data_IF_793290329052
#
_entry.id   IF_793290329052
#
_cell.length_a   1.000
_cell.length_b   1.000
_cell.length_c   1.000
_cell.angle_alpha   90.00
_cell.angle_beta   90.00
_cell.angle_gamma   90.00
#
_symmetry.space_group_name_H-M   'P 1'
#
loop_
_entity.id
_entity.type
_entity.pdbx_description
1 polymer ?
#
# COMPACT_ATOMS: atom_id res chain seq x y z
N UNK A 1 -15.38 -8.95 2.09
CA UNK A 1 -14.26 -8.00 3.30
C UNK A 1 -14.32 -6.82 3.19
N UNK A 2 -15.19 -6.15 4.44
CA UNK A 2 -14.57 -5.30 4.52
C UNK A 2 -13.70 -4.28 5.02
N UNK A 3 -12.45 -3.40 4.55
CA UNK A 3 -10.90 -3.32 5.06
C UNK A 3 -11.27 -2.52 6.05
N UNK A 4 -12.40 -1.92 6.60
CA UNK A 4 -12.45 -0.75 7.71
C UNK A 4 -12.91 -1.68 8.98
N UNK A 5 -13.12 -1.03 10.09
CA UNK A 5 -13.41 -1.53 11.39
C UNK A 5 -14.81 -1.58 11.46
N UNK A 6 -15.62 -2.32 12.36
CA UNK A 6 -17.18 -2.39 12.05
C UNK A 6 -17.41 -0.95 12.41
N UNK A 7 -17.33 -0.27 13.50
CA UNK A 7 -17.10 0.98 14.10
C UNK A 7 -17.46 2.40 13.05
N UNK A 8 -16.06 1.80 12.10
CA UNK A 8 -15.87 3.30 11.34
C UNK A 8 -17.09 3.03 9.81
N UNK A 9 -17.55 1.52 9.62
CA UNK A 9 -18.85 1.06 8.68
C UNK A 9 -20.27 1.55 9.02
N UNK A 10 -20.39 1.65 10.70
CA UNK A 10 -21.67 1.66 11.15
C UNK A 10 -21.74 3.67 11.30
N UNK A 11 -20.50 4.05 11.47
CA UNK A 11 -20.82 6.00 11.22
C UNK A 11 -20.94 6.14 9.63
N UNK A 12 -20.26 5.48 8.26
CA UNK A 12 -20.41 5.41 7.27
C UNK A 12 -22.22 5.28 7.09
N UNK A 13 -22.82 4.30 7.50
CA UNK A 13 -24.15 4.07 7.62
C UNK A 13 -24.94 5.39 7.81
N UNK A 14 -24.73 6.02 8.83
CA UNK A 14 -25.62 7.34 9.24
C UNK A 14 -25.29 8.34 8.59
N UNK A 15 -24.11 8.47 7.51
CA UNK A 15 -24.01 9.22 6.43
C UNK A 15 -24.79 8.69 4.82
N UNK A 16 -25.45 7.79 5.46
CA UNK A 16 -26.45 7.00 3.78
C UNK A 16 -25.49 6.37 3.18
N UNK A 17 -24.32 5.89 3.95
CA UNK A 17 -23.50 4.82 3.21
C UNK A 17 -23.68 3.61 3.37
N UNK A 18 -22.55 2.61 3.51
CA UNK A 18 -22.72 1.58 4.83
C UNK A 18 -22.22 0.01 4.55
N UNK A 19 -22.22 -1.25 4.39
CA UNK A 19 -21.96 -2.21 4.44
C UNK A 19 -23.01 -3.36 4.39
N UNK A 20 -22.81 -4.60 3.28
CA UNK A 20 -23.52 -5.62 2.92
C UNK A 20 -24.30 -5.53 4.00
N UNK A 21 -25.85 -5.74 3.97
CA UNK A 21 -26.76 -6.58 5.17
C UNK A 21 -26.41 -7.92 4.95
N UNK A 22 -25.80 -8.70 6.01
CA UNK A 22 -25.55 -10.43 5.84
C UNK A 22 -26.61 -11.06 5.04
N UNK A 23 -28.07 -10.73 5.98
CA UNK A 23 -29.27 -11.34 5.45
C UNK A 23 -30.17 -10.87 4.41
N UNK A 24 -29.70 -10.15 3.43
CA UNK A 24 -29.81 -9.99 2.10
C UNK A 24 -28.70 -10.39 1.07
N UNK A 25 -27.93 -11.08 1.59
CA UNK A 25 -26.96 -12.11 0.87
C UNK A 25 -26.55 -13.25 1.42
N UNK A 26 -27.51 -14.13 1.06
CA UNK A 26 -27.34 -15.43 1.62
C UNK A 26 -25.77 -15.83 1.08
N UNK A 27 -25.31 -17.05 2.20
CA UNK A 27 -24.12 -17.97 2.34
C UNK A 27 -23.00 -16.24 1.93
N UNK A 28 -23.10 -15.06 1.88
CA UNK A 28 -22.20 -14.13 2.14
C UNK A 28 -21.40 -13.94 3.60
N UNK A 29 -20.04 -13.54 4.01
CA UNK A 29 -19.95 -13.44 5.23
C UNK A 29 -19.33 -12.12 5.03
N UNK A 30 -19.49 -11.27 6.22
CA UNK A 30 -19.17 -9.83 6.32
C UNK A 30 -17.37 -10.10 7.17
N UNK A 31 -16.57 -9.79 6.69
CA UNK A 31 -15.63 -9.63 7.93
C UNK A 31 -14.99 -8.21 7.71
N UNK A 32 -14.69 -7.53 8.71
CA UNK A 32 -13.80 -6.10 9.14
C UNK A 32 -12.92 -6.14 9.09
N UNK A 33 -11.93 -5.88 8.76
CA UNK A 33 -10.24 -6.06 8.80
C UNK A 33 -9.54 -4.86 9.60
N UNK A 34 -9.97 -4.10 9.60
CA UNK A 34 -10.00 -3.02 10.74
C UNK A 34 -8.29 -2.10 10.52
N UNK A 35 -8.36 -1.75 9.05
CA UNK A 35 -7.63 -0.79 8.40
C UNK A 35 -7.85 0.23 8.86
N UNK A 36 -7.09 1.54 9.56
CA UNK A 36 -7.14 2.40 9.96
C UNK A 36 -7.21 3.32 8.35
N UNK A 37 -7.90 4.82 8.78
CA UNK A 37 -8.01 5.74 7.56
C UNK A 37 -7.40 6.13 7.52
N UNK A 38 -7.29 7.20 6.31
CA UNK A 38 -6.31 7.83 5.78
C UNK A 38 -5.58 8.98 6.77
N UNK A 39 -6.31 9.67 7.88
CA UNK A 39 -5.61 10.53 8.95
C UNK A 39 -5.06 9.91 9.56
N UNK A 40 -5.26 8.44 10.52
CA UNK A 40 -4.29 8.11 10.88
C UNK A 40 -3.21 7.95 10.66
N UNK A 41 -3.13 7.04 9.10
CA UNK A 41 -1.58 6.56 8.81
C UNK A 41 -1.18 7.85 8.47
N UNK A 42 -1.87 9.24 8.05
CA UNK A 42 -0.88 10.10 7.74
C UNK A 42 -0.62 10.69 9.20
N UNK A 43 -1.18 10.58 10.17
CA UNK A 43 -0.04 11.22 12.16
C UNK A 43 0.79 10.20 12.26
N UNK A 44 0.17 8.57 11.76
CA UNK A 44 1.24 7.76 12.09
C UNK A 44 2.60 7.65 11.63
N UNK A 45 2.43 8.45 10.32
CA UNK A 45 4.17 8.80 9.39
C UNK A 45 4.79 9.77 10.27
N UNK A 46 3.90 10.87 10.41
CA UNK A 46 4.07 12.55 11.30
C UNK A 46 4.76 11.96 12.56
N UNK A 47 4.49 11.07 13.36
CA UNK A 47 4.62 10.69 14.20
C UNK A 47 6.02 10.14 14.34
N UNK A 48 6.51 9.08 13.45
CA UNK A 48 7.77 7.93 13.08
C UNK A 48 8.37 9.35 12.37
N UNK A 49 8.41 10.05 11.86
CA UNK A 49 9.37 10.93 11.13
C UNK A 49 9.68 11.90 12.10
N UNK A 50 8.82 12.45 12.79
CA UNK A 50 9.52 13.25 14.37
C UNK A 50 10.69 12.76 14.95
N UNK A 51 10.49 11.29 15.49
CA UNK A 51 11.61 10.25 16.00
C UNK A 51 13.21 10.67 15.39
N UNK A 52 13.12 11.16 14.02
CA UNK A 52 14.43 11.01 13.29
C UNK A 52 14.81 12.46 12.77
N UNK A 53 13.70 13.39 13.11
CA UNK A 53 14.21 14.91 13.66
C UNK A 53 15.30 15.60 14.91
N UNK A 54 16.39 15.77 14.16
CA UNK A 54 17.32 15.85 15.30
C UNK A 54 16.80 17.23 16.18
N UNK A 55 16.37 18.49 15.59
CA UNK A 55 15.49 19.52 16.18
C UNK A 55 14.86 18.59 17.45
N UNK A 56 13.90 18.10 17.24
CA UNK A 56 12.94 18.04 18.47
C UNK A 56 13.29 16.69 19.17
N UNK A 57 14.41 15.79 19.24
CA UNK A 57 14.69 15.15 19.98
C UNK A 57 15.83 15.59 21.05
N UNK A 58 16.54 17.09 20.95
CA UNK A 58 17.59 17.93 21.70
C UNK A 58 16.10 18.36 22.88
N UNK A 59 14.94 18.66 22.63
CA UNK A 59 14.17 19.12 23.19
C UNK A 59 13.64 17.73 24.38
N UNK A 60 13.93 16.94 23.72
CA UNK A 60 13.14 15.79 23.95
C UNK A 60 13.82 14.44 24.89
N UNK A 61 15.26 14.96 25.04
CA UNK A 61 15.89 14.63 26.35
C UNK A 61 15.49 14.20 27.96
N UNK A 62 14.14 14.93 28.07
CA UNK A 62 13.17 14.86 29.34
C UNK A 62 12.64 13.78 28.66
N UNK A 63 12.15 13.47 27.56
CA UNK A 63 11.01 12.18 27.59
C UNK A 63 11.48 10.80 28.23
N UNK A 64 10.58 10.05 28.89
CA UNK A 64 10.83 8.57 29.68
C UNK A 64 11.00 7.41 28.59
N UNK A 65 10.53 7.82 27.49
CA UNK A 65 9.89 6.70 26.61
C UNK A 65 11.46 6.30 26.05
N UNK A 66 11.40 5.21 25.70
CA UNK A 66 12.46 4.79 25.32
C UNK A 66 12.71 4.64 23.60
N UNK A 67 13.78 4.82 22.94
CA UNK A 67 13.64 4.31 21.64
C UNK A 67 12.57 4.08 20.61
N UNK A 68 12.61 2.44 21.23
CA UNK A 68 11.75 1.69 20.66
C UNK A 68 10.22 1.75 21.29
N UNK A 69 9.93 2.38 22.93
CA UNK A 69 8.76 2.82 22.52
C UNK A 69 7.82 3.74 21.78
N UNK A 70 9.22 5.04 21.24
CA UNK A 70 8.45 5.95 20.86
C UNK A 70 8.02 5.40 19.22
N UNK A 71 8.47 4.92 18.97
CA UNK A 71 8.44 3.74 17.24
C UNK A 71 6.94 3.14 17.41
N UNK A 72 6.60 2.03 18.45
CA UNK A 72 5.58 1.87 19.11
C UNK A 72 4.39 2.75 19.22
N UNK A 73 4.51 4.13 19.93
CA UNK A 73 3.87 4.99 19.94
C UNK A 73 3.67 6.13 18.62
N UNK A 74 4.29 5.29 17.94
CA UNK A 74 4.24 6.10 16.03
C UNK A 74 2.53 5.38 15.57
N UNK A 75 2.58 4.08 15.54
CA UNK A 75 1.92 3.02 14.88
C UNK A 75 1.69 2.87 13.57
N UNK A 76 3.23 3.37 13.81
CA UNK A 76 3.38 2.69 11.89
C UNK A 76 3.67 1.45 11.83
N UNK A 77 4.39 0.43 12.78
CA UNK A 77 4.55 -0.97 12.30
C UNK A 77 2.80 -1.61 12.78
N UNK A 78 2.26 -1.16 13.86
CA UNK A 78 0.82 -1.96 13.55
C UNK A 78 0.44 -1.16 12.17
N UNK A 79 0.33 -0.20 11.54
CA UNK A 79 -0.47 -0.49 10.13
C UNK A 79 -0.12 -1.30 9.43
N UNK A 80 1.46 -1.48 9.28
CA UNK A 80 1.72 -1.96 8.30
C UNK A 80 1.86 -3.55 8.49
N UNK A 81 1.16 -4.19 9.56
CA UNK A 81 0.99 -5.70 10.12
C UNK A 81 -0.84 -5.50 9.88
N UNK A 82 -1.46 -4.21 10.16
CA UNK A 82 -2.80 -4.48 9.70
C UNK A 82 -2.98 -5.23 8.10
N UNK A 83 -2.45 -4.50 7.33
CA UNK A 83 -2.56 -4.39 5.65
C UNK A 83 -1.94 -5.93 5.94
N UNK A 84 -0.88 -6.08 6.20
CA UNK A 84 -0.07 -7.35 5.63
C UNK A 84 -1.46 -8.83 5.80
N UNK A 85 -1.74 -8.45 7.81
CA UNK A 85 -2.39 -9.62 8.08
C UNK A 85 -3.79 -9.65 7.53
N UNK A 86 -4.56 -8.34 6.87
CA UNK A 86 -5.70 -8.37 6.12
C UNK A 86 -5.88 -8.86 4.63
N UNK A 87 -4.22 -8.56 4.17
CA UNK A 87 -3.97 -9.42 2.74
C UNK A 87 -4.00 -10.67 2.86
N UNK A 88 -3.39 -10.88 3.53
CA UNK A 88 -2.67 -12.55 3.75
C UNK A 88 -4.05 -13.54 4.15
N UNK A 89 -5.03 -12.64 5.18
CA UNK A 89 -6.45 -13.45 5.18
C UNK A 89 -6.83 -13.51 3.92
N UNK A 90 -6.78 -12.47 3.38
CA UNK A 90 -7.69 -12.37 1.55
C UNK A 90 -7.11 -13.66 0.53
N UNK A 91 -5.73 -13.22 0.61
CA UNK A 91 -4.96 -14.53 -0.12
C UNK A 91 -5.34 -15.69 0.08
N UNK A 92 -5.14 -15.95 1.69
CA UNK A 92 -5.83 -17.60 2.23
C UNK A 92 -6.83 -17.91 1.46
N UNK A 93 -8.41 -17.17 1.77
CA UNK A 93 -9.47 -17.13 1.37
C UNK A 93 -9.62 -17.86 0.17
N UNK A 94 -8.88 -16.86 -0.66
CA UNK A 94 -9.31 -17.15 -1.88
C UNK A 94 -8.39 -18.43 -2.41
N UNK A 95 -6.77 -18.77 -1.83
CA UNK A 95 -6.17 -19.87 -2.16
C UNK A 95 -7.23 -21.44 -1.62
N UNK A 96 -7.92 -20.95 -0.93
CA UNK A 96 -8.95 -22.44 -0.11
C UNK A 96 -10.41 -22.51 -1.12
N UNK A 97 -10.51 -21.56 -1.97
CA UNK A 97 -11.72 -21.74 -3.31
C UNK A 97 -12.82 -20.93 -2.81
N UNK A 98 -13.01 -20.08 -2.27
CA UNK A 98 -13.64 -18.70 -1.75
C UNK A 98 -13.76 -17.36 -2.70
N UNK A 99 -14.51 -17.17 -3.32
CA UNK A 99 -14.45 -15.72 -3.85
C UNK A 99 -14.55 -14.66 -2.89
N UNK A 100 -13.35 -13.77 -3.07
CA UNK A 100 -13.78 -12.79 -1.87
C UNK A 100 -13.99 -11.20 -2.94
N UNK A 101 -14.91 -10.69 -1.87
CA UNK A 101 -15.27 -9.28 -2.68
C UNK A 101 -14.91 -8.16 -1.70
N UNK A 102 -14.04 -7.38 -1.82
CA UNK A 102 -13.52 -6.84 -0.91
C UNK A 102 -13.55 -5.12 -1.17
N UNK A 103 -14.00 -3.94 -0.64
CA UNK A 103 -14.46 -2.70 -0.29
C UNK A 103 -13.70 -2.20 0.88
N UNK A 104 -13.60 -0.74 0.69
CA UNK A 104 -13.65 -0.19 1.77
C UNK A 104 -15.01 1.54 1.61
N UNK A 105 -14.42 2.34 1.86
CA UNK A 105 -15.36 3.53 2.04
C UNK A 105 -15.16 4.01 0.60
N UNK A 106 -14.03 4.16 -0.27
CA UNK A 106 -14.13 4.94 -1.56
C UNK A 106 -13.77 4.14 -2.21
N UNK A 107 -12.77 2.87 -2.14
CA UNK A 107 -12.45 1.57 -2.85
C UNK A 107 -11.21 1.77 -3.53
N UNK A 108 -10.32 2.98 -3.36
CA UNK A 108 -9.22 3.14 -3.67
C UNK A 108 -7.85 3.36 -2.80
N UNK A 109 -8.09 3.45 -1.46
CA UNK A 109 -6.92 3.33 -1.17
C UNK A 109 -6.78 2.12 -0.20
N UNK A 110 -7.47 1.73 0.80
CA UNK A 110 -7.00 0.43 1.84
C UNK A 110 -7.60 -0.75 0.54
N UNK A 111 -8.17 -0.72 -0.04
CA UNK A 111 -8.61 -1.84 -1.11
C UNK A 111 -7.47 -2.36 -1.96
N UNK A 112 -6.99 -1.17 -2.64
CA UNK A 112 -5.76 -1.23 -3.27
C UNK A 112 -4.69 -1.88 -2.70
N UNK A 113 -4.28 -1.42 -1.43
CA UNK A 113 -3.17 -2.48 -0.41
C UNK A 113 -3.66 -3.43 -0.30
N UNK A 114 -4.84 -3.65 -0.23
CA UNK A 114 -4.93 -5.84 -0.10
C UNK A 114 -5.22 -6.18 -0.98
N UNK A 115 -5.65 -5.68 -2.09
CA UNK A 115 -5.56 -7.03 -3.70
C UNK A 115 -4.35 -6.78 -4.44
N UNK A 116 -4.25 -5.57 -4.02
CA UNK A 116 -2.28 -5.54 -4.82
C UNK A 116 -1.58 -6.84 -4.18
N UNK A 117 -1.14 -6.29 -2.60
CA UNK A 117 -0.79 -7.48 -1.50
C UNK A 117 -0.99 -8.98 -1.74
N UNK A 118 -2.04 -9.15 -1.58
CA UNK A 118 -2.79 -10.13 -2.00
C UNK A 118 -2.55 -10.87 -3.12
N UNK A 119 -2.49 -10.53 -4.39
CA UNK A 119 -1.87 -10.76 -5.82
C UNK A 119 -0.50 -11.27 -5.42
N UNK A 120 0.22 -10.40 -4.98
CA UNK A 120 1.53 -10.84 -4.63
C UNK A 120 2.24 -11.98 -4.21
N UNK A 121 1.15 -12.23 -3.05
CA UNK A 121 0.95 -13.59 -2.31
C UNK A 121 0.70 -14.51 -3.20
N UNK A 122 -0.07 -14.90 -3.88
CA UNK A 122 -1.03 -15.61 -4.82
C UNK A 122 -0.29 -15.76 -6.03
N UNK A 123 0.24 -14.85 -7.07
CA UNK A 123 0.91 -15.18 -8.13
C UNK A 123 2.10 -14.71 -8.11
N UNK A 124 3.05 -16.05 -8.69
CA UNK A 124 4.40 -16.14 -8.31
C UNK A 124 4.48 -14.75 -9.72
N UNK A 125 3.52 -14.54 -10.64
CA UNK A 125 4.15 -13.33 -12.02
C UNK A 125 4.32 -12.29 -11.31
N UNK A 126 3.38 -11.86 -10.52
CA UNK A 126 3.56 -10.05 -9.52
C UNK A 126 5.10 -10.26 -8.85
N UNK A 127 5.60 -11.37 -8.95
CA UNK A 127 6.96 -11.20 -7.71
C UNK A 127 7.96 -11.09 -8.96
N UNK A 128 7.83 -10.79 -10.07
CA UNK A 128 8.93 -10.61 -11.60
C UNK A 128 8.92 -9.09 -11.32
N UNK A 129 10.31 -8.78 -11.79
CA UNK A 129 10.42 -7.58 -12.02
C UNK A 129 9.31 -6.76 -12.74
N UNK A 130 8.83 -7.35 -14.01
CA UNK A 130 7.83 -6.62 -14.98
C UNK A 130 6.37 -7.34 -14.28
N UNK A 131 6.46 -8.01 -13.31
CA UNK A 131 4.78 -8.38 -12.80
C UNK A 131 4.72 -7.44 -12.02
N UNK A 132 5.60 -6.95 -11.17
CA UNK A 132 5.50 -5.77 -9.92
C UNK A 132 5.12 -4.81 -10.56
N UNK A 133 5.66 -4.08 -12.00
CA UNK A 133 5.42 -2.75 -12.45
C UNK A 133 4.01 -2.94 -12.83
N UNK A 134 3.20 -3.82 -13.61
CA UNK A 134 1.86 -4.42 -14.13
C UNK A 134 1.30 -4.46 -12.87
N UNK A 135 1.35 -4.62 -11.69
CA UNK A 135 0.81 -4.91 -10.45
C UNK A 135 0.31 -3.39 -9.80
N UNK A 136 1.42 -2.50 -10.06
CA UNK A 136 1.49 -1.09 -9.39
C UNK A 136 0.62 -0.60 -10.70
N UNK A 137 0.84 -0.64 -12.15
CA UNK A 137 0.17 0.22 -13.03
C UNK A 137 -1.88 -0.48 -12.93
N UNK A 138 -1.98 -1.80 -12.58
CA UNK A 138 -3.10 -2.13 -12.57
C UNK A 138 -4.17 -1.94 -11.08
N UNK A 139 -3.28 -2.07 -9.97
CA UNK A 139 -4.25 -1.91 -8.88
C UNK A 139 -4.08 -0.19 -8.11
N UNK A 140 -2.88 0.31 -8.25
CA UNK A 140 -2.64 2.02 -8.32
C UNK A 140 -3.34 2.81 -8.97
N UNK A 141 -2.35 2.60 -10.23
CA UNK A 141 -3.11 4.26 -11.35
C UNK A 141 -4.05 3.46 -12.52
N UNK A 142 -4.11 2.14 -12.54
CA UNK A 142 -5.45 1.94 -13.85
C UNK A 142 -6.90 2.06 -12.43
N UNK A 143 -6.69 1.22 -11.20
CA UNK A 143 -7.90 1.05 -10.53
C UNK A 143 -8.21 2.96 -9.49
N UNK A 144 -7.36 3.85 -9.90
CA UNK A 144 -7.46 5.45 -9.40
C UNK A 144 -7.52 5.78 -8.39
N UNK A 145 -6.21 5.00 -7.67
CA UNK A 145 -5.44 5.73 -6.43
C UNK A 145 -5.47 6.93 -6.78
N UNK A 146 -5.94 8.20 -5.85
CA UNK A 146 -5.58 9.55 -5.88
C UNK A 146 -4.09 9.79 -5.47
N UNK A 147 -3.44 9.60 -6.85
CA UNK A 147 -1.87 9.67 -5.84
C UNK A 147 -1.96 11.21 -6.12
N UNK A 148 -2.28 12.05 -6.82
CA UNK A 148 -1.38 13.67 -6.88
C UNK A 148 -2.77 13.92 -5.67
N UNK A 149 -3.64 13.93 -5.29
CA UNK A 149 -4.02 14.36 -4.02
C UNK A 149 -3.41 13.26 -2.87
N UNK A 150 -3.21 12.10 -2.75
CA UNK A 150 -2.57 11.58 -1.82
C UNK A 150 -0.78 12.23 -1.94
N UNK A 151 -0.27 12.00 -2.54
CA UNK A 151 1.32 12.69 -2.66
C UNK A 151 1.53 14.46 -2.38
N UNK A 152 0.44 14.90 -2.62
CA UNK A 152 0.23 16.37 -2.94
C UNK A 152 0.93 17.27 -4.20
N UNK A 153 0.68 16.19 -5.49
CA UNK A 153 1.35 16.67 -6.72
C UNK A 153 0.71 18.35 -6.82
N UNK A 154 1.85 19.47 -7.45
CA UNK A 154 1.31 20.59 -7.62
C UNK A 154 0.76 21.41 -7.12
N UNK A 155 0.58 21.23 -5.91
CA UNK A 155 -0.28 21.26 -4.56
C UNK A 155 0.69 22.32 -3.82
N UNK A 156 0.61 23.58 -3.47
CA UNK A 156 1.61 24.13 -2.24
C UNK A 156 0.67 24.14 -0.94
N UNK A 157 -0.61 23.90 -0.47
CA UNK A 157 -1.53 23.34 0.35
C UNK A 157 -0.59 22.42 1.16
N UNK A 158 -0.02 22.31 1.76
CA UNK A 158 0.76 21.02 2.22
C UNK A 158 -0.37 20.99 4.07
N UNK A 159 -1.17 21.64 4.32
CA UNK A 159 -1.74 21.35 5.36
C UNK A 159 -3.59 20.73 4.82
N UNK A 160 -3.50 20.07 3.46
CA UNK A 160 -4.63 19.22 2.98
C UNK A 160 -4.78 18.44 3.71
N UNK A 161 -5.50 17.74 4.13
CA UNK A 161 -6.30 16.74 5.29
C UNK A 161 -6.52 15.62 4.08
N UNK A 162 -6.37 15.90 2.88
CA UNK A 162 -6.06 14.24 1.92
C UNK A 162 -5.24 13.46 1.74
N UNK A 163 -4.06 14.53 2.27
CA UNK A 163 -2.72 14.04 2.60
C UNK A 163 -2.21 12.70 2.83
N UNK A 164 -1.67 11.70 2.48
CA UNK A 164 -1.44 10.40 3.17
C UNK A 164 -0.91 9.52 2.65
N UNK A 165 0.37 8.84 3.30
CA UNK A 165 1.36 7.99 2.91
C UNK A 165 0.77 6.29 2.52
N UNK A 166 -0.53 6.62 1.70
CA UNK A 166 -0.94 4.62 1.56
C UNK A 166 -0.25 4.06 0.86
N UNK A 167 0.79 4.64 -0.79
CA UNK A 167 1.35 3.92 -1.03
C UNK A 167 3.00 3.56 -0.85
N UNK A 168 3.13 4.24 -0.28
CA UNK A 168 4.29 4.11 1.27
C UNK A 168 4.00 3.34 2.14
N UNK A 169 2.70 3.07 2.65
CA UNK A 169 2.78 2.08 3.74
C UNK A 169 2.72 0.81 3.18
N UNK A 170 2.33 0.99 1.69
CA UNK A 170 2.16 -0.48 1.05
C UNK A 170 3.39 -1.01 0.44
N UNK A 171 4.04 0.09 0.21
CA UNK A 171 6.03 -0.36 -0.39
C UNK A 171 6.86 -0.85 0.87
N UNK A 172 6.12 -0.26 2.26
CA UNK A 172 6.52 -1.41 3.58
C UNK A 172 6.06 -2.43 3.64
N UNK A 173 5.04 -2.28 3.23
CA UNK A 173 4.37 -4.14 3.56
C UNK A 173 4.85 -5.34 2.07
N UNK A 174 5.42 -4.52 1.22
CA UNK A 174 5.99 -5.40 0.46
C UNK A 174 7.49 -5.49 0.86
N UNK A 175 8.23 -4.37 1.70
CA UNK A 175 9.49 -4.69 1.95
C UNK A 175 9.35 -5.26 2.90
N UNK A 176 8.52 -5.69 3.98
CA UNK A 176 8.55 -6.81 4.76
C UNK A 176 8.19 -8.46 4.07
N UNK A 177 7.33 -8.20 4.04
CA UNK A 177 7.28 -9.62 2.72
C UNK A 177 8.89 -10.05 2.04
N UNK A 178 9.71 -8.96 1.24
CA UNK A 178 10.61 -9.26 0.84
C UNK A 178 11.34 -10.29 1.76
N UNK A 179 11.76 -9.33 2.95
CA UNK A 179 12.49 -9.60 3.95
C UNK A 179 11.86 -11.44 4.46
N UNK A 180 11.11 -11.55 4.44
CA UNK A 180 10.33 -12.88 4.70
C UNK A 180 10.73 -13.49 3.21
N UNK A 181 10.84 -13.19 2.40
CA UNK A 181 11.04 -14.69 1.49
C UNK A 181 12.13 -13.79 0.57
N UNK A 182 13.60 -13.88 0.92
CA UNK A 182 14.61 -13.63 0.17
C UNK A 182 15.07 -13.71 -1.19
N UNK A 183 14.03 -15.02 -1.72
CA UNK A 183 14.79 -15.64 -2.86
C UNK A 183 13.76 -15.53 -3.88
N UNK A 184 12.08 -15.04 -3.62
CA UNK A 184 10.87 -15.04 -3.90
C UNK A 184 10.51 -14.24 -5.25
N UNK A 185 10.88 -13.11 -4.62
CA UNK A 185 11.03 -11.75 -5.74
C UNK A 185 11.96 -11.67 -6.71
N UNK A 186 11.48 -11.56 -7.83
CA UNK A 186 13.01 -10.77 -8.60
C UNK A 186 13.16 -9.17 -8.28
N UNK A 187 12.86 -8.63 -7.95
CA UNK A 187 13.28 -7.09 -7.32
C UNK A 187 13.37 -7.06 -6.07
N UNK A 188 14.38 -5.83 -5.71
CA UNK A 188 15.08 -6.07 -4.59
C UNK A 188 14.92 -4.64 -4.08
N UNK A 189 14.74 -4.29 -3.01
CA UNK A 189 15.03 -2.87 -1.81
C UNK A 189 14.89 -1.59 -3.17
N UNK A 190 16.01 -1.71 -3.76
CA UNK A 190 16.02 -0.37 -4.30
C UNK A 190 15.10 0.12 -5.48
N UNK A 191 14.27 -1.27 -6.08
CA UNK A 191 12.93 -0.72 -6.61
C UNK A 191 12.25 -0.13 -5.92
N UNK A 192 11.99 -0.58 -4.30
CA UNK A 192 11.03 0.32 -3.18
C UNK A 192 11.18 1.32 -3.29
N UNK A 193 12.24 1.55 -2.93
CA UNK A 193 13.17 3.00 -2.88
C UNK A 193 12.68 4.00 -3.64
N UNK A 194 13.44 3.30 -5.06
CA UNK A 194 13.14 4.25 -6.25
C UNK A 194 11.67 4.60 -6.64
N UNK A 195 10.26 4.02 -6.09
CA UNK A 195 9.14 4.41 -5.89
C UNK A 195 8.80 4.82 -5.43
N UNK A 196 9.36 4.79 -3.97
CA UNK A 196 8.77 5.87 -2.66
C UNK A 196 9.41 7.37 -3.00
N UNK A 197 10.41 7.34 -3.74
CA UNK A 197 11.30 8.97 -3.90
C UNK A 197 10.37 9.31 -5.24
N UNK A 198 10.28 8.59 -6.26
CA UNK A 198 9.17 8.80 -7.37
C UNK A 198 7.80 8.94 -7.36
N UNK A 199 7.24 8.65 -6.27
CA UNK A 199 5.73 8.65 -6.19
C UNK A 199 5.66 10.56 -5.68
N UNK A 200 6.96 10.66 -5.47
CA UNK A 200 6.79 12.33 -5.24
C UNK A 200 7.80 13.03 -6.00
N UNK A 201 7.99 13.27 -6.72
CA UNK A 201 9.38 13.78 -7.43
C UNK A 201 8.82 14.63 -8.70
N UNK A 202 7.35 13.95 -9.09
CA UNK A 202 6.73 14.85 -10.65
C UNK A 202 7.63 14.38 -11.55
N UNK A 203 8.26 13.88 -11.52
CA UNK A 203 9.45 13.62 -12.66
C UNK A 203 8.97 12.69 -13.60
N UNK A 204 8.01 11.38 -13.42
CA UNK A 204 7.54 10.66 -14.50
C UNK A 204 6.11 10.82 -14.53
N UNK A 205 5.51 10.30 -15.45
CA UNK A 205 3.49 10.50 -15.56
C UNK A 205 3.18 9.27 -14.71
N UNK A 206 3.78 8.63 -14.56
CA UNK A 206 3.71 7.11 -14.02
C UNK A 206 2.24 7.65 -12.80
N UNK A 207 2.69 8.26 -11.56
CA UNK A 207 1.81 8.33 -11.00
C UNK A 207 1.07 9.39 -11.06
N UNK A 208 1.37 10.28 -12.05
CA UNK A 208 0.32 11.62 -11.83
C UNK A 208 -0.78 11.79 -11.99
N UNK A 209 -1.52 12.63 -11.65
CA UNK A 209 -3.06 12.49 -11.64
C UNK A 209 -3.96 11.50 -10.66
N UNK A 210 -5.53 11.37 -10.41
CA UNK A 210 -6.26 10.83 -9.25
C UNK A 210 -6.68 9.51 -10.23
N UNK A 211 -6.57 9.52 -11.65
CA UNK A 211 -7.48 8.72 -12.19
C UNK A 211 -6.90 8.08 -13.59
N UNK A 212 -7.46 6.76 -14.14
CA UNK A 212 -6.63 7.11 -15.84
C UNK A 212 -7.34 7.39 -16.70
N UNK A 213 -8.30 8.00 -16.11
CA UNK A 213 -9.15 8.83 -18.02
C UNK A 213 -8.49 10.25 -17.88
N UNK A 214 -8.22 10.72 -16.58
CA UNK A 214 -7.58 12.08 -16.46
C UNK A 214 -6.11 11.69 -17.05
N UNK A 215 -5.52 10.66 -16.98
CA UNK A 215 -3.66 10.72 -17.45
C UNK A 215 -3.57 9.69 -18.48
N UNK A 216 -4.83 9.83 -19.27
CA UNK A 216 -4.95 9.31 -20.72
C UNK A 216 -5.66 10.36 -21.17
N UNK A 217 -6.11 11.18 -20.72
CA UNK A 217 -6.48 12.19 -21.68
C UNK A 217 -5.12 13.55 -21.77
N UNK A 218 -4.70 13.57 -20.52
CA UNK A 218 -3.00 14.40 -21.07
C UNK A 218 -2.15 13.60 -21.58
N UNK A 219 -1.95 12.47 -21.16
CA UNK A 219 -0.34 11.47 -22.09
C UNK A 219 -1.11 11.62 -23.78
N UNK A 220 -2.33 11.91 -24.31
CA UNK A 220 -2.73 11.79 -25.63
C UNK A 220 -2.17 13.07 -26.24
N UNK A 221 -1.94 14.16 -25.42
CA UNK A 221 -1.70 15.72 -25.92
C UNK A 221 -0.12 16.04 -25.61
N UNK A 222 0.99 15.39 -24.30
CA UNK A 222 1.84 15.73 -24.02
C UNK A 222 2.95 14.63 -23.82
N UNK A 223 3.96 14.80 -24.51
CA UNK A 223 4.79 13.77 -24.37
C UNK A 223 5.37 13.73 -22.93
N UNK A 224 5.27 12.34 -22.35
CA UNK A 224 5.38 12.04 -20.71
C UNK A 224 6.13 10.60 -20.60
N UNK A 225 7.13 10.74 -19.93
CA UNK A 225 7.98 9.46 -19.77
C UNK A 225 7.17 7.98 -18.51
N UNK A 226 7.33 7.16 -18.62
CA UNK A 226 7.45 6.26 -17.65
C UNK A 226 8.41 6.06 -16.67
N UNK A 227 8.31 5.76 -15.74
CA UNK A 227 9.23 5.63 -14.25
C UNK A 227 9.50 4.04 -15.12
N UNK A 228 9.00 3.13 -15.37
CA UNK A 228 9.24 2.16 -16.22
C UNK A 228 10.38 1.82 -17.25
N UNK A 229 10.10 2.89 -17.80
CA UNK A 229 11.36 3.18 -18.99
C UNK A 229 12.59 3.43 -18.34
N UNK A 230 12.58 4.09 -17.14
CA UNK A 230 14.27 4.14 -16.56
C UNK A 230 14.51 2.61 -15.86
N UNK A 231 13.69 2.44 -15.06
CA UNK A 231 14.10 0.90 -14.22
C UNK A 231 14.20 0.25 -15.36
N UNK A 232 13.40 -0.06 -16.29
CA UNK A 232 13.71 -1.08 -17.25
C UNK A 232 15.31 -0.75 -18.06
N UNK A 233 15.67 -0.17 -18.24
CA UNK A 233 17.04 0.68 -18.52
C UNK A 233 17.77 0.36 -18.06
N UNK A 234 17.69 0.20 -17.09
CA UNK A 234 18.60 0.08 -15.69
C UNK A 234 18.33 -1.01 -14.67
N UNK A 235 17.30 -2.19 -15.79
CA UNK A 235 17.10 -3.45 -14.92
C UNK A 235 18.06 -4.08 -13.82
N UNK A 236 19.39 -4.46 -14.23
CA UNK A 236 20.47 -4.64 -13.19
C UNK A 236 20.18 -4.20 -11.63
N UNK A 237 20.15 -3.10 -11.70
CA UNK A 237 20.53 -2.28 -10.79
C UNK A 237 19.23 -2.59 -9.40
N UNK A 238 18.04 -3.18 -9.96
CA UNK A 238 16.87 -3.42 -9.11
C UNK A 238 16.40 -4.67 -9.35
N UNK A 239 17.66 -6.15 -9.81
CA UNK A 239 16.77 -7.12 -9.88
C UNK A 239 17.53 -7.56 -8.25
N UNK A 240 16.63 -8.78 -7.72
CA UNK A 240 18.06 -9.34 -6.34
C UNK A 240 18.77 -10.68 -7.31
N UNK A 241 20.02 -10.56 -6.76
CA UNK A 241 20.58 -11.27 -7.25
C UNK A 241 20.27 -12.92 -6.11
N UNK A 242 19.40 -12.83 -5.38
CA UNK A 242 19.31 -13.84 -4.78
C UNK A 242 17.95 -14.81 -5.27
N UNK A 243 17.33 -13.86 -6.14
CA UNK A 243 16.36 -14.83 -7.18
C UNK A 243 16.15 -16.14 -7.53
N UNK A 244 15.64 -16.98 -6.98
CA UNK A 244 15.68 -18.28 -6.84
C UNK A 244 14.29 -18.98 -6.12
N UNK A 245 12.98 -18.80 -7.38
CA UNK A 245 11.80 -19.08 -6.29
C UNK A 245 11.57 -20.89 -6.07
N UNK A 246 11.15 -20.96 -4.79
CA UNK A 246 10.69 -22.22 -5.17
C UNK A 246 9.22 -22.98 -6.07
N UNK A 247 9.50 -23.78 -7.11
CA UNK A 247 8.26 -24.88 -7.76
C UNK A 247 7.61 -25.29 -6.55
N UNK A 248 7.77 -24.96 -5.62
CA UNK A 248 6.55 -25.80 -4.61
C UNK A 248 5.52 -25.14 -3.64
N UNK A 249 6.03 -23.58 -3.86
CA UNK A 249 5.48 -22.97 -2.74
C UNK A 249 4.66 -21.70 -3.98
N UNK A 250 3.57 -21.84 -4.45
CA UNK A 250 2.81 -20.55 -5.19
C UNK A 250 2.36 -19.49 -4.94
N UNK A 251 2.04 -19.84 -2.97
CA UNK A 251 1.39 -18.98 -2.73
C UNK A 251 2.16 -18.87 -1.47
N UNK A 252 2.44 -17.95 -0.64
CA UNK A 252 3.24 -17.12 0.27
C UNK A 252 2.65 -16.12 1.54
N UNK A 253 2.64 -17.06 2.36
CA UNK A 253 1.66 -16.26 3.72
C UNK A 253 2.81 -15.45 4.59
N UNK A 254 3.10 -14.47 4.80
CA UNK A 254 4.25 -14.21 5.62
C UNK A 254 3.19 -13.90 7.14
N UNK A 255 4.50 -14.01 7.78
CA UNK A 255 3.93 -14.09 9.75
C UNK A 255 3.80 -12.53 9.63
N UNK A 256 2.66 -12.22 10.20
CA UNK A 256 1.99 -11.16 11.10
C UNK A 256 2.20 -10.89 13.07
N UNK A 257 2.73 -12.27 13.28
CA UNK A 257 3.33 -12.30 14.46
C UNK A 257 4.47 -11.54 14.78
N UNK A 258 3.85 -10.55 15.80
CA UNK A 258 5.57 -9.80 16.43
C UNK A 258 6.28 -11.19 17.81
#
# INVERSE_FOLDING_TARGET
MDSRSQLAAVGNKAMGKGTEITSNYRGAKLLFMNIENIHSVRQSLMSLAAIFEPKKNASEETSSSSFYGRIDNSGWLRHVRLVLKASTEMAYTVHNGTSVLTHCSDGWDRTAQMVALAELMLDPYYRTLRGFQVLVEKEWCSFGHQFALRCGHARSDVTNEQRSPVFLLWLDCVWQYIRQYPTECEFNESLLLALADHVYSCKYGTFMFDCERIRKDFFAKHLVFSIWSEINSQSERFTNHMFAPSEQATVLSPSTLS
#
